data_IF_137045484953
#
_entry.id   IF_137045484953
#
_cell.length_a   1.000
_cell.length_b   1.000
_cell.length_c   1.000
_cell.angle_alpha   90.00
_cell.angle_beta   90.00
_cell.angle_gamma   90.00
#
_symmetry.space_group_name_H-M   'P 1'
#
loop_
_entity.id
_entity.type
_entity.pdbx_description
1 polymer ?
#
# COMPACT_ATOMS: atom_id res chain seq x y z
N UNK A 1 13.36 -17.25 12.07
CA UNK A 1 13.77 -18.49 11.35
C UNK A 1 14.55 -18.01 10.27
N UNK A 2 15.87 -17.61 9.96
CA UNK A 2 16.19 -16.89 9.04
C UNK A 2 16.13 -17.23 7.52
N UNK A 3 15.96 -16.29 6.59
CA UNK A 3 16.28 -16.16 5.01
C UNK A 3 17.48 -15.45 4.86
N UNK A 4 18.45 -16.36 3.66
CA UNK A 4 19.47 -15.90 3.31
C UNK A 4 19.86 -15.00 3.02
N UNK A 5 20.82 -14.31 3.35
CA UNK A 5 20.94 -12.72 3.25
C UNK A 5 21.47 -12.44 1.91
N UNK A 6 21.53 -10.99 1.74
CA UNK A 6 21.61 -10.41 0.51
C UNK A 6 20.21 -9.78 -0.36
N UNK A 7 19.24 -11.06 -0.58
CA UNK A 7 18.13 -9.86 -1.35
C UNK A 7 16.88 -9.13 -0.54
N UNK A 8 17.13 -9.72 0.43
CA UNK A 8 16.11 -9.28 1.85
C UNK A 8 16.87 -8.14 2.20
N UNK A 9 17.78 -8.01 1.85
CA UNK A 9 18.72 -6.78 3.06
C UNK A 9 18.78 -5.66 2.18
N UNK A 10 18.64 -6.14 0.54
CA UNK A 10 18.82 -4.75 -0.43
C UNK A 10 17.44 -4.34 -0.77
N UNK A 11 16.18 -5.10 -0.40
CA UNK A 11 14.92 -4.76 -0.50
C UNK A 11 14.40 -4.28 0.85
N UNK A 12 15.50 -4.38 1.82
CA UNK A 12 14.98 -3.24 3.13
C UNK A 12 15.42 -2.38 3.14
N UNK A 13 17.35 -1.75 2.65
CA UNK A 13 17.50 -0.82 2.58
C UNK A 13 17.11 -0.18 1.56
N UNK A 14 16.51 -0.63 0.40
CA UNK A 14 15.81 0.43 -0.75
C UNK A 14 14.38 0.91 -0.13
N UNK A 15 13.59 -0.36 0.55
CA UNK A 15 12.10 0.73 1.22
C UNK A 15 12.73 1.59 2.51
N UNK A 16 13.76 1.41 3.08
CA UNK A 16 14.14 2.30 4.25
C UNK A 16 14.38 3.57 3.21
N UNK A 17 15.40 3.34 2.37
CA UNK A 17 15.81 4.65 1.92
C UNK A 17 14.29 5.37 0.92
N UNK A 18 13.55 4.48 0.20
CA UNK A 18 12.52 5.22 -0.46
C UNK A 18 11.56 5.86 0.90
N UNK A 19 11.46 4.66 1.60
CA UNK A 19 10.61 5.62 3.01
C UNK A 19 10.80 7.15 3.87
N UNK A 20 12.29 7.11 3.95
CA UNK A 20 13.03 8.47 4.40
C UNK A 20 12.74 9.39 3.27
N UNK A 21 12.94 9.71 2.28
CA UNK A 21 13.01 10.37 0.94
C UNK A 21 11.54 10.18 0.59
N UNK A 22 10.90 9.78 0.73
CA UNK A 22 9.09 10.01 0.50
C UNK A 22 8.52 10.74 1.56
N UNK A 23 9.24 10.63 2.99
CA UNK A 23 8.77 11.10 4.34
C UNK A 23 9.29 12.52 4.09
N UNK A 24 10.42 12.87 3.83
CA UNK A 24 10.95 14.36 3.26
C UNK A 24 10.46 15.30 2.33
N UNK A 25 9.89 14.26 1.26
CA UNK A 25 9.51 15.39 0.18
C UNK A 25 7.53 15.48 0.66
N UNK A 26 7.43 14.36 1.51
CA UNK A 26 5.95 14.92 2.25
C UNK A 26 5.96 16.31 2.89
N UNK A 27 7.02 16.39 3.88
CA UNK A 27 7.37 17.41 4.97
C UNK A 27 7.60 18.92 4.16
N UNK A 28 8.22 18.84 3.09
CA UNK A 28 9.43 19.84 2.68
C UNK A 28 8.13 20.87 1.79
N UNK A 29 6.82 19.52 1.34
CA UNK A 29 6.00 20.34 0.57
C UNK A 29 4.72 20.73 1.25
N UNK A 30 4.85 20.85 2.40
CA UNK A 30 3.77 21.27 3.62
C UNK A 30 2.87 22.76 3.91
N UNK A 31 1.60 22.88 3.28
CA UNK A 31 1.51 24.20 2.96
C UNK A 31 1.43 24.49 1.88
N UNK A 32 1.70 23.91 0.73
CA UNK A 32 1.76 24.09 -0.15
C UNK A 32 0.38 23.01 -1.07
N UNK A 33 -0.03 23.93 -2.36
CA UNK A 33 -0.70 22.60 -3.28
C UNK A 33 0.37 21.13 -3.87
N UNK A 34 1.12 21.11 -3.79
CA UNK A 34 2.28 20.14 -3.62
C UNK A 34 2.03 18.97 -2.67
N UNK A 35 1.68 19.39 -1.61
CA UNK A 35 1.35 18.66 -0.29
C UNK A 35 0.31 17.33 -0.58
N UNK A 36 1.15 16.60 -0.03
CA UNK A 36 0.33 14.84 -0.28
C UNK A 36 0.11 14.53 0.86
N UNK A 37 -1.18 13.90 0.91
CA UNK A 37 -1.55 12.86 2.46
C UNK A 37 -1.30 11.61 2.37
N UNK A 38 -0.06 11.43 3.66
CA UNK A 38 1.10 10.00 3.98
C UNK A 38 0.43 9.57 3.87
N UNK A 39 -0.84 8.87 4.48
CA UNK A 39 -1.32 7.72 4.79
C UNK A 39 -2.31 7.08 3.94
N UNK A 40 -2.66 5.91 3.59
CA UNK A 40 -3.59 5.55 3.04
C UNK A 40 -4.80 6.23 3.41
N UNK A 41 -6.20 6.35 2.20
CA UNK A 41 -7.34 7.14 2.37
C UNK A 41 -7.80 6.49 3.18
N UNK A 42 -8.93 6.74 4.21
CA UNK A 42 -9.42 6.81 5.11
C UNK A 42 -11.08 5.78 4.55
N UNK A 43 -10.97 6.05 2.81
CA UNK A 43 -12.45 5.43 2.74
C UNK A 43 -11.58 3.74 2.06
N UNK A 44 -11.03 3.29 1.22
CA UNK A 44 -10.17 2.27 1.07
C UNK A 44 -9.80 1.29 2.19
N UNK A 45 -9.22 1.91 3.50
CA UNK A 45 -9.32 0.81 4.58
C UNK A 45 -10.77 0.65 4.88
N UNK A 46 -12.34 1.80 5.02
CA UNK A 46 -13.38 1.06 5.28
C UNK A 46 -13.88 0.13 4.35
N UNK A 47 -13.33 0.24 3.19
CA UNK A 47 -13.40 -0.69 2.32
C UNK A 47 -13.06 -1.72 2.41
N UNK A 48 -11.67 -2.13 2.64
CA UNK A 48 -11.01 -3.15 3.22
C UNK A 48 -11.73 -3.95 4.26
N UNK A 49 -11.89 -3.30 5.20
CA UNK A 49 -12.89 -3.56 6.26
C UNK A 49 -14.03 -4.50 6.05
N UNK A 50 -14.78 -4.32 5.18
CA UNK A 50 -15.80 -4.76 4.48
C UNK A 50 -15.95 -6.30 3.77
N UNK A 51 -14.18 -6.34 3.71
CA UNK A 51 -14.08 -7.68 3.00
C UNK A 51 -13.93 -9.29 4.24
N UNK A 52 -15.04 -9.82 3.69
CA UNK A 52 -15.07 -11.08 4.53
C UNK A 52 -14.30 -11.86 3.81
N UNK A 53 -13.22 -12.51 5.41
CA UNK A 53 -12.34 -13.59 4.42
C UNK A 53 -12.96 -15.20 4.04
N UNK A 54 -13.70 -15.20 5.01
CA UNK A 54 -14.28 -16.21 5.04
C UNK A 54 -15.30 -16.62 3.85
N UNK A 55 -15.35 -15.96 2.98
CA UNK A 55 -16.74 -15.65 1.62
C UNK A 55 -15.42 -15.77 0.89
N UNK A 56 -14.33 -15.21 1.04
CA UNK A 56 -13.11 -15.11 -0.50
C UNK A 56 -12.58 -16.93 -0.21
N UNK A 57 -12.54 -17.53 1.23
CA UNK A 57 -11.99 -18.70 1.30
C UNK A 57 -12.58 -20.07 0.74
N UNK A 58 -14.01 -19.69 0.86
CA UNK A 58 -15.15 -20.56 0.43
C UNK A 58 -14.94 -20.45 -1.16
N UNK A 59 -14.92 -19.20 -2.09
CA UNK A 59 -14.64 -19.11 -3.17
C UNK A 59 -13.40 -19.60 -3.78
N UNK A 60 -12.36 -19.51 -2.88
CA UNK A 60 -10.95 -20.44 -3.32
C UNK A 60 -11.18 -21.48 -3.31
N UNK A 61 -11.91 -22.77 -2.51
CA UNK A 61 -11.77 -23.81 -2.26
C UNK A 61 -13.26 -24.21 -3.25
N UNK A 62 -14.06 -22.98 -4.01
CA UNK A 62 -15.07 -23.54 -4.58
C UNK A 62 -14.15 -23.48 -6.07
N UNK A 63 -13.49 -22.22 -6.56
CA UNK A 63 -12.60 -22.99 -7.28
C UNK A 63 -11.99 -24.11 -7.73
N UNK A 64 -10.78 -24.30 -6.97
CA UNK A 64 -10.21 -25.59 -6.76
C UNK A 64 -10.67 -27.00 -7.35
N UNK A 65 -12.29 -27.05 -6.64
CA UNK A 65 -13.33 -27.82 -6.78
C UNK A 65 -13.79 -28.03 -8.27
N UNK A 66 -14.03 -27.02 -8.81
CA UNK A 66 -14.78 -26.62 -10.47
C UNK A 66 -13.19 -26.64 -11.17
N UNK A 67 -12.18 -26.36 -10.95
CA UNK A 67 -11.36 -26.10 -11.78
C UNK A 67 -10.78 -28.25 -11.70
N UNK A 68 -10.92 -28.52 -10.63
CA UNK A 68 -10.57 -30.40 -10.62
C UNK A 68 -11.37 -30.75 -11.52
N UNK A 69 -12.84 -30.53 -11.14
CA UNK A 69 -13.79 -31.46 -12.24
C UNK A 69 -13.78 -30.72 -13.73
N UNK A 70 -13.47 -30.04 -13.91
CA UNK A 70 -12.81 -29.37 -15.73
C UNK A 70 -11.62 -30.49 -16.00
N UNK A 71 -10.65 -30.55 -14.97
CA UNK A 71 -9.83 -31.18 -15.34
C UNK A 71 -9.95 -32.97 -16.01
N UNK A 72 -10.48 -33.42 -15.01
CA UNK A 72 -11.92 -34.50 -15.14
C UNK A 72 -12.12 -34.51 -16.43
N UNK A 73 -12.91 -33.61 -16.99
CA UNK A 73 -13.42 -33.46 -17.99
C UNK A 73 -13.42 -33.60 -19.27
N UNK A 74 -11.76 -33.00 -18.66
CA UNK A 74 -11.04 -32.45 -20.22
C UNK A 74 -10.03 -33.87 -20.56
N UNK A 75 -9.47 -34.60 -19.22
CA UNK A 75 -9.40 -35.86 -19.67
C UNK A 75 -10.42 -37.23 -20.02
N UNK A 76 -11.17 -37.18 -19.70
CA UNK A 76 -12.67 -38.17 -20.20
C UNK A 76 -12.33 -37.87 -21.52
N UNK A 77 -12.91 -36.44 -22.06
CA UNK A 77 -13.09 -35.88 -23.83
C UNK A 77 -11.90 -36.46 -24.69
N UNK A 78 -10.25 -36.48 -23.76
CA UNK A 78 -9.04 -36.87 -24.53
C UNK A 78 -9.19 -38.42 -24.53
N UNK A 79 -9.33 -39.14 -22.93
CA UNK A 79 -9.54 -40.76 -23.60
C UNK A 79 -10.20 -41.22 -24.43
N UNK A 80 -11.85 -40.43 -24.49
CA UNK A 80 -12.73 -40.84 -25.88
C UNK A 80 -12.83 -40.32 -26.56
N UNK A 81 -11.42 -39.54 -27.53
CA UNK A 81 -11.48 -39.03 -28.58
C UNK A 81 -10.68 -40.26 -29.63
N UNK A 82 -10.42 -39.95 -30.49
CA UNK A 82 -9.34 -40.67 -31.65
C UNK A 82 -7.95 -39.46 -31.87
N UNK A 83 -7.19 -39.68 -31.82
CA UNK A 83 -5.95 -38.89 -31.99
C UNK A 83 -5.92 -37.97 -33.13
N UNK A 84 -6.87 -38.08 -34.37
CA UNK A 84 -7.26 -37.38 -35.53
C UNK A 84 -8.09 -35.85 -34.57
N UNK A 85 -8.99 -36.10 -33.45
CA UNK A 85 -9.83 -35.20 -33.32
C UNK A 85 -9.59 -34.83 -31.89
N UNK A 86 -8.26 -34.85 -31.37
CA UNK A 86 -8.04 -34.27 -29.61
C UNK A 86 -7.66 -32.94 -30.26
N UNK A 87 -6.39 -32.66 -31.32
CA UNK A 87 -6.44 -31.47 -31.39
C UNK A 87 -7.42 -30.28 -31.79
N UNK A 88 -7.79 -29.06 -31.96
CA UNK A 88 -7.17 -28.02 -30.69
C UNK A 88 -7.43 -27.95 -29.43
N UNK A 89 -8.75 -29.12 -28.87
CA UNK A 89 -8.49 -29.03 -28.08
C UNK A 89 -8.08 -29.38 -26.93
N UNK A 90 -7.15 -30.56 -26.63
CA UNK A 90 -6.78 -31.16 -25.17
C UNK A 90 -5.32 -29.90 -25.46
N UNK A 91 -4.79 -29.19 -26.37
CA UNK A 91 -3.39 -28.47 -26.13
C UNK A 91 -3.93 -27.26 -25.66
N UNK A 92 -5.47 -26.54 -25.69
CA UNK A 92 -5.99 -25.39 -25.43
C UNK A 92 -6.32 -25.75 -23.78
N UNK A 93 -7.23 -26.84 -24.11
CA UNK A 93 -7.76 -27.47 -22.31
C UNK A 93 -6.65 -27.38 -21.28
N UNK A 94 -5.36 -28.15 -21.80
CA UNK A 94 -4.40 -28.35 -20.82
C UNK A 94 -3.72 -27.05 -20.58
N UNK A 95 -3.29 -26.15 -21.43
CA UNK A 95 -2.86 -24.82 -20.86
C UNK A 95 -3.64 -24.04 -20.25
N UNK A 96 -4.82 -23.99 -20.52
CA UNK A 96 -6.03 -23.48 -19.56
C UNK A 96 -5.56 -23.96 -18.33
N UNK A 97 -5.69 -25.06 -18.01
CA UNK A 97 -5.57 -25.88 -16.53
C UNK A 97 -4.75 -25.44 -16.01
N UNK A 98 -3.16 -25.54 -17.03
CA UNK A 98 -1.81 -25.30 -16.33
C UNK A 98 -1.81 -23.58 -15.53
N UNK A 99 -2.13 -22.69 -16.40
CA UNK A 99 -2.00 -21.40 -15.99
C UNK A 99 -3.20 -21.04 -14.81
N UNK A 100 -4.25 -21.59 -14.82
CA UNK A 100 -5.42 -21.57 -13.89
C UNK A 100 -4.76 -22.12 -11.85
N UNK A 101 -3.54 -23.44 -12.20
CA UNK A 101 -2.78 -23.62 -11.15
C UNK A 101 -2.55 -22.66 -10.60
N UNK A 102 -1.46 -22.32 -11.27
CA UNK A 102 -0.66 -21.10 -10.85
C UNK A 102 -0.75 -20.20 -9.81
N UNK A 103 -1.70 -19.92 -11.14
CA UNK A 103 -2.91 -18.66 -10.59
C UNK A 103 -3.62 -18.71 -9.01
N UNK A 104 -3.93 -19.83 -9.12
CA UNK A 104 -4.55 -20.31 -7.75
C UNK A 104 -3.39 -20.63 -6.39
N UNK A 105 -2.11 -21.62 -6.75
CA UNK A 105 -1.38 -21.59 -5.80
C UNK A 105 -0.86 -19.88 -5.39
N UNK A 106 -0.78 -18.93 -6.16
CA UNK A 106 -0.27 -17.69 -6.11
C UNK A 106 -1.46 -16.93 -5.19
N UNK A 107 -2.82 -16.72 -5.21
CA UNK A 107 -3.68 -16.36 -4.37
C UNK A 107 -3.65 -17.11 -3.28
N UNK A 108 -3.54 -18.42 -2.74
CA UNK A 108 -3.89 -18.90 -1.37
C UNK A 108 -2.41 -18.31 -1.00
N UNK A 109 -1.23 -18.20 -1.41
CA UNK A 109 -0.09 -17.76 -0.61
C UNK A 109 -0.06 -16.55 -0.29
N UNK A 110 -0.89 -15.93 -1.32
CA UNK A 110 -0.72 -14.44 -0.82
C UNK A 110 -2.48 -14.24 0.50
N UNK A 111 -3.02 -14.87 0.28
CA UNK A 111 -3.93 -15.01 1.42
C UNK A 111 -3.59 -15.41 2.75
N UNK A 112 -3.13 -16.62 2.61
CA UNK A 112 -2.28 -17.19 4.19
C UNK A 112 -0.84 -15.91 4.64
N UNK A 113 -0.81 -15.67 4.03
CA UNK A 113 0.37 -14.65 4.04
C UNK A 113 -0.27 -13.47 4.37
N UNK A 114 -1.08 -12.71 4.23
CA UNK A 114 -2.08 -11.78 4.56
C UNK A 114 -2.80 -11.66 5.97
N UNK A 115 -3.37 -13.18 6.04
CA UNK A 115 -3.86 -13.32 8.11
C UNK A 115 -3.07 -13.84 8.48
N UNK A 116 -1.95 -14.26 8.03
CA UNK A 116 -0.40 -14.57 9.75
C UNK A 116 -0.11 -12.78 9.71
N UNK A 117 -0.07 -12.52 8.62
CA UNK A 117 1.23 -11.62 8.66
C UNK A 117 0.23 -10.16 9.89
N UNK A 118 -1.10 -9.64 9.51
CA UNK A 118 -2.11 -8.76 10.34
C UNK A 118 -1.77 -8.95 11.65
N UNK A 119 -1.97 -10.28 11.93
CA UNK A 119 -2.31 -10.76 13.67
C UNK A 119 -0.78 -10.66 13.89
N UNK A 120 0.19 -10.95 13.20
CA UNK A 120 1.49 -10.94 13.92
C UNK A 120 2.32 -9.57 14.23
N UNK A 121 1.90 -8.53 13.14
CA UNK A 121 2.40 -7.42 12.78
C UNK A 121 2.31 -6.62 13.67
N UNK A 122 0.44 -6.23 13.98
CA UNK A 122 -0.36 -5.27 15.10
C UNK A 122 -0.26 -6.08 16.69
N UNK A 123 0.92 -6.96 17.00
CA UNK A 123 0.69 -7.46 18.47
C UNK A 123 -1.01 -7.79 18.96
N UNK A 124 -1.67 -7.84 17.71
CA UNK A 124 -3.10 -7.95 18.74
C UNK A 124 -3.58 -9.28 19.30
N UNK A 125 -3.28 -9.41 20.46
CA UNK A 125 -3.88 -10.76 21.00
C UNK A 125 -5.52 -10.52 21.08
N UNK A 126 -6.48 -11.79 20.99
CA UNK A 126 -7.81 -12.14 20.70
C UNK A 126 -8.12 -11.55 22.02
N UNK A 127 -9.50 -10.94 22.11
CA UNK A 127 -10.04 -11.11 23.26
C UNK A 127 -10.54 -12.01 24.31
N UNK A 128 -10.64 -11.98 25.13
CA UNK A 128 -11.09 -13.32 25.96
C UNK A 128 -12.46 -13.99 25.62
N UNK A 129 -12.16 -14.96 24.87
CA UNK A 129 -13.70 -15.70 24.42
C UNK A 129 -13.39 -15.75 22.86
N UNK A 130 -12.80 -14.75 22.24
CA UNK A 130 -12.33 -14.83 20.86
C UNK A 130 -11.33 -15.29 19.97
N UNK A 131 -11.26 -16.59 19.42
CA UNK A 131 -10.55 -17.27 18.78
C UNK A 131 -9.43 -16.77 17.88
N UNK A 132 -9.47 -15.63 17.18
CA UNK A 132 -8.82 -14.80 16.32
C UNK A 132 -9.26 -13.20 16.25
N UNK A 133 -8.33 -12.10 15.79
CA UNK A 133 -8.65 -10.66 15.73
C UNK A 133 -8.87 -10.58 14.19
N UNK A 134 -10.17 -10.05 13.91
CA UNK A 134 -10.97 -10.34 12.55
C UNK A 134 -10.32 -9.54 11.89
N UNK A 135 -9.87 -9.37 10.79
CA UNK A 135 -8.83 -8.56 9.90
C UNK A 135 -9.33 -7.18 9.25
N UNK A 136 -11.16 -7.40 9.51
CA UNK A 136 -11.71 -5.94 9.77
C UNK A 136 -11.36 -5.12 10.60
N UNK A 137 -11.02 -5.95 11.82
CA UNK A 137 -11.05 -5.53 13.38
C UNK A 137 -9.78 -4.35 13.16
N UNK A 138 -8.70 -4.61 12.19
CA UNK A 138 -7.70 -4.12 12.11
C UNK A 138 -8.02 -3.19 10.93
N UNK A 139 -8.42 -3.09 10.29
CA UNK A 139 -8.53 -1.93 9.54
C UNK A 139 -9.34 -1.29 9.99
N UNK A 140 -10.52 -1.37 10.13
CA UNK A 140 -11.11 -0.04 11.10
C UNK A 140 -10.46 0.60 12.22
N UNK A 141 -9.69 0.07 12.73
CA UNK A 141 -8.79 1.04 13.76
C UNK A 141 -7.76 2.02 13.03
N UNK A 142 -7.17 1.48 11.69
CA UNK A 142 -6.24 1.87 10.75
C UNK A 142 -7.23 3.24 9.98
N UNK A 143 -8.64 2.74 10.00
CA UNK A 143 -9.81 3.77 9.22
C UNK A 143 -9.84 4.80 10.20
N UNK A 144 -10.16 4.65 11.37
CA UNK A 144 -10.28 5.84 12.36
C UNK A 144 -9.02 6.71 12.57
N UNK A 145 -8.39 5.75 13.02
CA UNK A 145 -7.14 6.83 12.72
C UNK A 145 -6.40 7.66 11.40
N UNK A 146 -6.82 7.16 10.39
CA UNK A 146 -6.26 7.83 8.80
C UNK A 146 -7.28 8.96 8.85
N UNK A 147 -8.28 8.88 9.63
CA UNK A 147 -9.16 9.85 9.64
C UNK A 147 -9.28 11.00 10.17
N UNK A 148 -8.87 10.97 11.50
CA UNK A 148 -8.45 11.89 12.42
C UNK A 148 -7.13 12.21 12.06
N UNK A 149 -6.25 11.35 11.59
CA UNK A 149 -4.95 12.43 11.61
C UNK A 149 -5.08 12.88 10.09
N UNK A 150 -5.83 12.31 8.77
CA UNK A 150 -5.91 13.41 7.76
C UNK A 150 -6.90 14.75 8.20
N UNK A 151 -7.66 14.79 8.78
CA UNK A 151 -8.78 16.11 9.99
C UNK A 151 -7.21 16.83 9.99
N UNK A 152 -6.27 16.01 10.85
CA UNK A 152 -5.18 17.19 11.35
C UNK A 152 -4.51 17.71 10.47
N UNK A 153 -4.10 17.03 9.51
CA UNK A 153 -3.20 17.17 8.73
C UNK A 153 -3.70 18.37 7.49
N UNK A 154 -4.67 18.10 7.53
CA UNK A 154 -6.13 19.45 6.24
C UNK A 154 -5.61 20.40 7.26
N UNK A 155 -6.02 20.74 8.30
CA UNK A 155 -5.99 21.73 9.67
C UNK A 155 -4.54 22.13 9.36
N UNK A 156 -3.69 21.29 9.37
CA UNK A 156 -2.06 22.25 9.81
C UNK A 156 -1.56 22.27 7.97
N UNK A 157 -2.07 22.00 7.22
CA UNK A 157 -1.44 22.25 5.86
C UNK A 157 -1.88 24.09 5.66
N UNK A 158 -3.19 23.69 6.10
CA UNK A 158 -3.93 25.60 5.82
C UNK A 158 -3.18 26.16 6.85
N UNK A 159 -2.87 25.89 8.69
CA UNK A 159 -2.31 27.08 8.75
C UNK A 159 -0.85 27.05 8.42
N UNK A 160 0.05 26.44 7.99
CA UNK A 160 1.15 26.26 7.18
C UNK A 160 0.94 27.21 6.10
N UNK A 161 0.12 27.07 5.39
CA UNK A 161 -0.48 28.13 4.03
C UNK A 161 -0.02 30.01 4.15
N UNK A 162 -1.08 29.75 5.64
CA UNK A 162 -0.99 30.92 6.10
C UNK A 162 -0.37 31.38 6.80
N UNK A 163 1.01 31.20 7.67
CA UNK A 163 2.26 31.46 7.66
C UNK A 163 2.88 31.67 6.63
N UNK A 164 2.89 31.08 6.11
CA UNK A 164 4.01 31.22 4.69
C UNK A 164 3.11 32.68 3.79
N UNK A 165 2.20 32.82 3.58
CA UNK A 165 1.95 34.29 3.42
C UNK A 165 2.03 35.32 3.99
N UNK A 166 2.12 35.34 5.03
CA UNK A 166 2.06 36.46 6.08
C UNK A 166 3.67 36.69 6.40
N UNK A 167 4.69 35.69 6.30
CA UNK A 167 6.16 35.94 6.18
C UNK A 167 6.51 36.66 5.07
N UNK A 168 5.98 36.28 3.80
CA UNK A 168 6.21 36.43 2.74
C UNK A 168 5.67 37.88 2.33
N UNK A 169 4.47 38.34 3.13
CA UNK A 169 3.90 39.76 2.58
C UNK A 169 4.99 40.49 4.22
N UNK A 170 5.26 39.81 4.96
CA UNK A 170 6.08 40.60 5.85
C UNK A 170 7.48 40.78 5.35
N UNK A 171 8.14 40.08 4.48
CA UNK A 171 9.33 40.21 4.08
C UNK A 171 9.38 41.30 2.73
N UNK A 172 8.27 41.46 1.95
CA UNK A 172 8.02 42.52 1.25
C UNK A 172 7.91 43.60 1.41
N UNK A 173 7.24 43.87 2.79
CA UNK A 173 7.80 45.46 3.76
C UNK A 173 8.42 45.50 4.52
N UNK A 174 9.71 44.77 4.83
CA UNK A 174 11.23 45.23 5.04
C UNK A 174 11.49 46.18 4.53
N UNK A 175 12.23 47.29 4.88
CA UNK A 175 12.65 48.39 4.17
C UNK A 175 14.16 47.99 3.56
N UNK A 176 14.16 47.87 2.60
CA UNK A 176 15.77 47.75 2.04
C UNK A 176 16.77 48.51 2.78
N UNK A 177 17.41 48.35 3.45
CA UNK A 177 18.74 49.14 4.04
C UNK A 177 19.64 49.00 3.20
N UNK A 178 19.51 49.89 2.09
CA UNK A 178 20.53 50.01 1.17
C UNK A 178 22.05 50.10 2.07
N UNK A 179 23.27 50.00 1.12
CA UNK A 179 24.66 49.68 2.08
C UNK A 179 23.95 51.46 2.36
N UNK A 180 25.09 51.53 3.51
CA UNK A 180 25.87 53.17 3.91
C UNK A 180 26.79 53.03 3.49
N UNK A 181 26.51 53.99 2.25
CA UNK A 181 28.10 54.44 2.04
C UNK A 181 28.87 55.26 3.32
N UNK A 182 30.03 54.45 3.63
CA UNK A 182 30.99 55.50 4.24
C UNK A 182 31.33 56.63 3.12
N UNK A 183 31.12 57.71 3.27
CA UNK A 183 32.26 58.92 2.70
C UNK A 183 33.23 59.54 3.53
N UNK A 184 34.54 59.03 3.21
CA UNK A 184 35.61 59.48 4.08
C UNK A 184 35.80 60.80 3.54
N UNK A 185 35.85 61.46 4.25
CA UNK A 185 36.44 63.06 4.44
C UNK A 185 37.83 63.28 5.19
N UNK A 186 39.06 63.01 3.76
CA UNK A 186 40.00 63.43 3.99
C UNK A 186 40.44 64.77 4.35
N UNK A 187 40.75 65.50 5.76
CA UNK A 187 41.48 66.37 6.19
C UNK A 187 42.63 66.40 5.38
N UNK A 188 42.71 67.75 4.67
CA UNK A 188 44.29 68.36 3.98
C UNK A 188 44.59 68.57 5.29
N UNK A 189 46.06 68.63 5.69
CA UNK A 189 47.47 69.73 6.34
C UNK A 189 48.22 69.64 5.14
#
# INVERSE_FOLDING_TARGET
WSCPGTVAESACHSSNVCLSTHSHFMFQHAGTEKSVFPLPEPQDLFQAAQVKFEDITKDIRKLKRDLTACEKDVHKVCANSSEEHLQPFQEKMEGFISDQRITENEQIETELCSESCVSDYFGSKPKAGEKEVAPSHVFMLWYEFCNDFKNTWIRQNKNISKEREEQGLAASLAPSLGPITHTHTHTLT
#
